data_IF_936295184336
#
_entry.id   IF_936295184336
#
_cell.length_a   1.000
_cell.length_b   1.000
_cell.length_c   1.000
_cell.angle_alpha   90.00
_cell.angle_beta   90.00
_cell.angle_gamma   90.00
#
_symmetry.space_group_name_H-M   'P 1'
#
loop_
_entity.id
_entity.type
_entity.pdbx_description
1 polymer ?
#
# COMPACT_ATOMS: atom_id res chain seq x y z
N UNK A 1 -18.15 -5.94 17.75
CA UNK A 1 -17.02 -4.61 17.53
C UNK A 1 -17.98 -3.17 17.92
N UNK A 2 -17.71 -2.46 19.32
CA UNK A 2 -18.63 -1.53 19.60
C UNK A 2 -17.86 -0.47 19.48
N UNK A 3 -18.75 0.16 18.41
CA UNK A 3 -18.48 1.87 17.57
C UNK A 3 -18.27 2.97 19.14
N UNK A 4 -19.33 2.60 19.69
CA UNK A 4 -19.42 3.64 21.08
C UNK A 4 -18.30 3.73 21.79
N UNK A 5 -17.68 2.21 21.76
CA UNK A 5 -16.32 2.51 22.89
C UNK A 5 -14.79 2.93 22.65
N UNK A 6 -15.20 3.76 21.21
CA UNK A 6 -14.24 4.82 20.85
C UNK A 6 -14.03 6.08 21.20
N UNK A 7 -12.82 6.39 21.09
CA UNK A 7 -12.31 7.71 21.28
C UNK A 7 -13.06 8.91 20.71
N UNK A 8 -13.04 10.32 21.07
CA UNK A 8 -13.91 11.22 20.61
C UNK A 8 -12.64 11.40 19.33
N UNK A 9 -11.34 11.08 19.02
CA UNK A 9 -10.43 11.21 18.06
C UNK A 9 -10.84 10.34 17.42
N UNK A 10 -10.94 8.95 17.76
CA UNK A 10 -11.03 7.58 17.18
C UNK A 10 -12.56 8.07 16.32
N UNK A 11 -13.37 8.23 16.68
CA UNK A 11 -14.87 8.78 15.64
C UNK A 11 -14.29 10.08 14.81
N UNK A 12 -13.44 10.87 15.27
CA UNK A 12 -13.40 11.96 14.18
C UNK A 12 -12.43 11.85 12.98
N UNK A 13 -11.51 10.92 13.21
CA UNK A 13 -10.94 10.27 12.00
C UNK A 13 -11.57 9.05 11.37
N UNK A 14 -12.72 8.75 11.78
CA UNK A 14 -13.33 7.61 10.50
C UNK A 14 -14.25 8.60 10.37
N UNK A 15 -14.71 9.92 10.68
CA UNK A 15 -15.76 10.53 10.06
C UNK A 15 -15.22 11.37 8.96
N UNK A 16 -13.69 12.22 8.95
CA UNK A 16 -12.63 12.09 8.29
C UNK A 16 -13.04 11.90 7.18
N UNK A 17 -12.56 10.07 7.05
CA UNK A 17 -12.02 9.07 6.05
C UNK A 17 -13.44 9.21 5.23
N UNK A 18 -14.41 8.57 6.26
CA UNK A 18 -15.60 8.54 5.46
C UNK A 18 -16.10 9.65 4.87
N UNK A 19 -15.77 11.14 5.42
CA UNK A 19 -15.67 12.51 4.49
C UNK A 19 -15.15 12.26 2.90
N UNK A 20 -14.21 11.85 3.01
CA UNK A 20 -13.01 12.15 1.83
C UNK A 20 -13.25 10.84 0.89
N UNK A 21 -13.93 9.69 1.56
CA UNK A 21 -14.76 8.85 0.40
C UNK A 21 -16.09 9.24 -0.39
N UNK A 22 -16.60 9.84 0.14
CA UNK A 22 -17.99 10.28 -0.29
C UNK A 22 -17.23 11.16 -1.48
N UNK A 23 -16.78 12.27 -1.48
CA UNK A 23 -15.48 13.49 -2.43
C UNK A 23 -14.82 12.66 -3.16
N UNK A 24 -14.03 11.24 -2.89
CA UNK A 24 -13.34 10.72 -3.94
C UNK A 24 -13.53 9.57 -4.00
N UNK A 25 -14.70 8.90 -4.49
CA UNK A 25 -14.83 6.98 -4.37
C UNK A 25 -14.16 6.77 -5.01
N UNK A 26 -12.60 7.08 -6.12
CA UNK A 26 -12.00 6.81 -7.02
C UNK A 26 -11.03 5.91 -5.73
N UNK A 27 -10.60 6.27 -4.53
CA UNK A 27 -10.31 5.37 -3.73
C UNK A 27 -10.64 4.22 -2.56
N UNK A 28 -12.26 4.22 -3.24
CA UNK A 28 -12.48 2.72 -2.51
C UNK A 28 -12.01 1.39 -3.26
N UNK A 29 -11.36 1.76 -4.91
CA UNK A 29 -10.95 1.12 -5.51
C UNK A 29 -9.07 0.29 -5.09
N UNK A 30 -8.75 1.03 -4.50
CA UNK A 30 -7.39 0.96 -3.75
C UNK A 30 -7.46 1.33 -2.08
N UNK A 31 -9.05 0.72 -1.62
CA UNK A 31 -8.40 0.27 -0.26
C UNK A 31 -8.39 -0.95 -0.06
N UNK A 32 -8.69 -2.16 -1.13
CA UNK A 32 -7.97 -3.40 -0.65
C UNK A 32 -6.54 -3.55 -0.75
N UNK A 33 -5.92 -2.77 -1.26
CA UNK A 33 -4.33 -2.69 -1.63
C UNK A 33 -3.96 -1.91 -0.23
N UNK A 34 -4.38 -0.81 -0.24
CA UNK A 34 -4.25 -0.45 1.16
C UNK A 34 -4.08 -1.12 2.87
N UNK A 35 -5.37 -1.46 2.79
CA UNK A 35 -5.17 -2.74 3.89
C UNK A 35 -4.59 -3.18 4.12
N UNK A 36 -4.15 -4.44 3.28
CA UNK A 36 -3.33 -5.80 2.47
C UNK A 36 -1.65 -5.04 2.93
N UNK A 37 -1.50 -3.76 2.37
CA UNK A 37 -0.72 -3.16 2.67
C UNK A 37 0.25 -2.56 4.63
N UNK A 38 -1.01 -2.21 4.99
CA UNK A 38 -1.11 -1.74 6.56
C UNK A 38 -0.92 -3.22 7.39
N UNK A 39 -1.39 -4.35 7.06
CA UNK A 39 -1.48 -5.57 7.67
C UNK A 39 -0.17 -6.09 7.45
N UNK A 40 0.32 -5.74 6.09
CA UNK A 40 2.12 -6.23 6.16
C UNK A 40 3.04 -5.92 6.58
N UNK A 41 3.00 -4.22 6.70
CA UNK A 41 3.76 -3.27 7.26
C UNK A 41 3.33 -3.95 9.08
N UNK A 42 2.48 -4.43 9.53
CA UNK A 42 2.50 -4.58 10.86
C UNK A 42 3.38 -5.83 11.00
N UNK A 43 3.56 -6.77 10.20
CA UNK A 43 4.39 -7.52 10.45
C UNK A 43 5.65 -7.34 10.33
N UNK A 44 6.14 -6.41 9.10
CA UNK A 44 7.66 -6.00 9.05
C UNK A 44 7.47 -4.67 8.22
N UNK A 45 8.72 -3.96 9.00
CA UNK A 45 8.90 -2.32 8.12
C UNK A 45 9.06 -2.71 6.46
N UNK A 46 9.51 -4.15 6.10
CA UNK A 46 10.29 -3.74 4.60
C UNK A 46 9.00 -5.14 3.93
N UNK A 47 8.32 -4.34 3.53
CA UNK A 47 7.55 -4.78 2.14
C UNK A 47 7.52 -4.70 1.28
N UNK A 48 7.23 -5.33 0.27
CA UNK A 48 7.59 -5.31 -1.39
C UNK A 48 5.87 -4.30 -1.94
N UNK A 49 6.44 -3.33 -2.40
CA UNK A 49 5.31 -2.72 -2.52
C UNK A 49 4.38 -3.58 -4.07
N UNK A 50 5.09 -3.98 -4.54
CA UNK A 50 4.21 -4.84 -5.98
C UNK A 50 3.61 -6.18 -5.20
N UNK A 51 3.84 -7.19 -4.76
CA UNK A 51 2.97 -8.35 -3.99
C UNK A 51 3.27 -7.99 -2.61
N UNK A 52 3.33 -7.30 -1.90
CA UNK A 52 2.59 -7.13 -0.43
C UNK A 52 3.33 -8.10 0.55
N UNK A 53 4.78 -8.84 -0.13
CA UNK A 53 5.06 -9.84 0.55
C UNK A 53 5.98 -9.10 2.06
N UNK A 54 6.13 -9.26 3.44
CA UNK A 54 6.73 -8.97 4.26
C UNK A 54 8.06 -9.47 3.94
N UNK A 55 9.66 -9.05 4.60
CA UNK A 55 10.41 -9.53 4.74
C UNK A 55 11.58 -9.01 6.49
N UNK A 56 12.24 -9.56 6.54
CA UNK A 56 13.21 -9.70 7.63
C UNK A 56 13.80 -8.36 7.69
N UNK A 57 14.79 -8.32 6.73
CA UNK A 57 15.42 -7.20 6.28
C UNK A 57 15.21 -6.20 5.06
N UNK A 58 15.95 -5.19 5.05
CA UNK A 58 15.93 -4.19 3.56
C UNK A 58 16.59 -4.99 2.68
N UNK A 59 17.77 -5.64 3.00
CA UNK A 59 18.88 -6.52 1.66
C UNK A 59 18.02 -7.73 1.40
N UNK A 60 17.08 -8.35 1.99
CA UNK A 60 16.01 -9.75 1.34
C UNK A 60 15.01 -9.06 0.72
N UNK A 61 14.52 -7.82 0.81
CA UNK A 61 13.53 -7.15 0.13
C UNK A 61 14.14 -6.43 -1.10
N UNK A 62 15.34 -5.84 -0.87
CA UNK A 62 16.12 -5.84 -2.41
C UNK A 62 16.72 -7.04 -3.15
N UNK A 63 16.92 -7.84 -2.50
CA UNK A 63 17.61 -9.18 -3.16
C UNK A 63 15.95 -9.70 -3.87
N UNK A 64 14.97 -9.78 -3.08
CA UNK A 64 13.49 -10.56 -3.69
C UNK A 64 13.21 -9.29 -5.35
N UNK A 65 13.46 -8.20 -4.36
CA UNK A 65 13.10 -7.15 -6.28
C UNK A 65 13.75 -7.26 -7.36
N UNK A 66 15.27 -7.94 -7.16
CA UNK A 66 15.93 -7.44 -8.16
C UNK A 66 15.51 -9.30 -8.96
N UNK A 67 15.59 -10.18 -8.45
CA UNK A 67 15.81 -11.62 -8.35
C UNK A 67 14.26 -12.30 -8.88
N UNK A 68 13.46 -12.00 -8.12
CA UNK A 68 11.96 -12.48 -8.23
C UNK A 68 11.52 -11.86 -9.47
N UNK A 69 10.52 -12.25 -10.46
CA UNK A 69 9.67 -11.85 -11.61
C UNK A 69 8.78 -11.37 -10.72
N UNK A 70 8.21 -9.59 -11.10
CA UNK A 70 7.26 -9.33 -10.59
C UNK A 70 6.40 -8.40 -11.78
N UNK A 71 5.09 -8.54 -11.50
CA UNK A 71 4.08 -8.01 -11.99
C UNK A 71 4.50 -6.69 -12.30
N UNK A 72 4.43 -6.67 -13.62
CA UNK A 72 4.81 -4.97 -14.16
C UNK A 72 3.22 -4.19 -14.49
N UNK A 73 2.80 -4.24 -13.38
CA UNK A 73 1.24 -3.30 -13.08
C UNK A 73 1.37 -2.92 -11.81
N UNK A 74 0.92 -1.69 -11.88
CA UNK A 74 0.85 -0.70 -10.12
C UNK A 74 -0.62 -1.64 -9.66
N UNK A 75 -0.63 -2.32 -8.67
CA UNK A 75 -1.37 -3.11 -7.82
C UNK A 75 -2.71 -1.73 -7.06
N UNK A 76 -2.25 -0.49 -7.14
CA UNK A 76 -2.77 0.56 -6.88
C UNK A 76 -3.90 1.60 -7.61
N UNK A 77 -3.03 1.76 -9.25
CA UNK A 77 -4.25 2.51 -10.43
C UNK A 77 -4.33 1.15 -11.14
N UNK A 78 -3.74 0.45 -11.37
CA UNK A 78 -3.86 -0.82 -12.63
C UNK A 78 -2.91 -0.11 -14.05
N UNK A 79 -2.10 0.63 -13.96
CA UNK A 79 -1.20 1.20 -14.57
C UNK A 79 -0.16 0.19 -14.73
N UNK A 80 -0.29 -0.10 -16.45
CA UNK A 80 0.97 -1.14 -17.11
C UNK A 80 2.25 -0.68 -17.34
N UNK A 81 3.69 -1.31 -16.93
CA UNK A 81 4.48 -0.85 -17.69
C UNK A 81 5.66 -2.11 -17.92
N UNK A 82 6.90 -1.47 -18.99
CA UNK A 82 7.46 -2.44 -19.75
C UNK A 82 8.14 -2.84 -18.59
N UNK A 83 8.65 -2.20 -17.46
CA UNK A 83 9.89 -2.97 -16.47
C UNK A 83 9.32 -3.11 -15.08
N UNK A 84 10.03 -3.64 -14.08
CA UNK A 84 9.70 -3.59 -12.88
C UNK A 84 10.12 -2.28 -12.02
N UNK A 85 11.42 -2.07 -12.48
CA UNK A 85 11.80 -0.93 -11.72
C UNK A 85 11.25 0.33 -12.18
N UNK A 86 10.37 0.71 -13.32
CA UNK A 86 9.56 1.76 -14.03
C UNK A 86 8.49 1.30 -12.82
N UNK A 87 7.60 0.68 -12.93
CA UNK A 87 6.86 0.15 -12.29
C UNK A 87 6.86 0.60 -10.55
N UNK A 88 7.92 0.36 -9.98
CA UNK A 88 8.31 0.51 -8.52
C UNK A 88 8.30 2.38 -8.30
N UNK A 89 9.33 2.95 -9.46
CA UNK A 89 9.39 4.42 -9.71
C UNK A 89 8.06 5.01 -9.83
N UNK A 90 7.06 4.57 -10.33
CA UNK A 90 6.00 4.76 -10.29
C UNK A 90 4.94 4.89 -8.76
N UNK A 91 5.17 4.01 -8.43
CA UNK A 91 4.61 3.43 -7.21
C UNK A 91 5.12 4.54 -6.27
N UNK A 92 6.46 4.82 -6.10
CA UNK A 92 7.46 5.72 -5.12
C UNK A 92 6.64 7.47 -5.62
N UNK A 93 6.70 7.62 -6.86
CA UNK A 93 6.00 8.67 -7.22
C UNK A 93 5.31 9.31 -7.67
N UNK A 94 4.55 8.81 -7.58
CA UNK A 94 2.80 8.96 -7.56
C UNK A 94 1.49 8.43 -6.37
N UNK A 95 1.94 7.47 -5.32
CA UNK A 95 1.68 6.67 -4.39
C UNK A 95 2.68 6.68 -3.31
N UNK A 96 3.60 7.57 -3.43
CA UNK A 96 4.41 7.64 -2.17
C UNK A 96 4.62 6.87 -0.88
N UNK A 97 4.96 5.49 -2.07
CA UNK A 97 5.32 3.80 -1.07
C UNK A 97 6.63 3.56 -2.07
N UNK A 98 7.65 3.99 -1.10
CA UNK A 98 8.85 3.75 -2.06
C UNK A 98 10.12 2.77 -0.74
N UNK A 99 10.60 1.73 -1.65
CA UNK A 99 11.51 0.78 -1.28
C UNK A 99 12.49 1.41 -0.19
N UNK A 100 12.81 1.36 0.24
CA UNK A 100 14.51 1.76 1.43
C UNK A 100 15.02 0.68 1.53
#
# INVERSE_FOLDING_TARGET
MRYHSLTPEQKRLIRAIVKTLIYRPDLLDESGYLYKLLTAKAVSPFVCPICLTPFSSSSALKQHIRYEEHGKECQICKKRFTTTDATLDHICKKHNICVK
#
